data_IF_496770348842
#
_entry.id   IF_496770348842
#
_cell.length_a   1.000
_cell.length_b   1.000
_cell.length_c   1.000
_cell.angle_alpha   90.00
_cell.angle_beta   90.00
_cell.angle_gamma   90.00
#
_symmetry.space_group_name_H-M   'P 1'
#
loop_
_entity.id
_entity.type
_entity.pdbx_description
1 polymer ?
#
# COMPACT_ATOMS: atom_id res chain seq x y z
N UNK A 1 0.91 16.65 12.50
CA UNK A 1 0.47 15.64 13.78
C UNK A 1 1.82 15.00 14.39
N UNK A 2 1.66 14.17 15.40
CA UNK A 2 3.12 13.57 15.44
C UNK A 2 3.76 12.73 14.86
N UNK A 3 3.12 11.90 14.02
CA UNK A 3 4.27 10.91 13.40
C UNK A 3 5.29 11.97 12.27
N UNK A 4 4.48 13.12 12.36
CA UNK A 4 5.84 13.58 11.11
C UNK A 4 7.44 14.09 11.92
N UNK A 5 6.67 14.62 13.12
CA UNK A 5 7.55 14.99 14.15
C UNK A 5 8.47 13.76 14.78
N UNK A 6 8.10 12.56 14.73
CA UNK A 6 9.00 11.05 14.64
C UNK A 6 9.69 10.89 13.87
N UNK A 7 8.99 10.64 12.94
CA UNK A 7 9.52 10.15 11.94
C UNK A 7 10.61 11.40 11.54
N UNK A 8 10.79 12.31 11.86
CA UNK A 8 12.30 13.43 11.39
C UNK A 8 13.12 12.97 12.31
N UNK A 9 12.33 12.75 13.76
CA UNK A 9 13.47 12.39 14.64
C UNK A 9 14.31 11.37 14.26
N UNK A 10 13.90 10.50 13.73
CA UNK A 10 14.61 9.05 13.61
C UNK A 10 16.36 9.29 12.82
N UNK A 11 17.19 8.26 13.30
CA UNK A 11 17.90 7.81 12.79
C UNK A 11 17.65 7.70 11.32
N UNK A 12 18.75 8.18 10.08
CA UNK A 12 18.60 7.44 8.92
C UNK A 12 18.78 6.38 8.76
N UNK A 13 18.92 4.99 9.28
CA UNK A 13 18.54 3.51 8.69
C UNK A 13 17.04 3.28 9.78
N UNK A 14 16.63 4.15 10.68
CA UNK A 14 15.35 3.52 10.95
C UNK A 14 14.26 4.45 9.82
N UNK A 15 14.57 5.64 9.62
CA UNK A 15 13.57 6.21 8.50
C UNK A 15 13.91 5.09 7.33
N UNK A 16 15.19 4.60 6.66
CA UNK A 16 14.82 3.79 5.59
C UNK A 16 14.18 2.71 5.73
N UNK A 17 14.31 1.65 7.10
CA UNK A 17 13.22 0.67 7.33
C UNK A 17 12.02 1.20 7.47
N UNK A 18 11.55 1.94 7.91
CA UNK A 18 10.30 2.80 8.12
C UNK A 18 9.67 2.75 6.67
N UNK A 19 10.34 3.33 6.02
CA UNK A 19 9.56 3.58 4.64
C UNK A 19 9.57 2.66 3.36
N UNK A 20 10.81 2.13 3.98
CA UNK A 20 10.79 0.62 2.78
C UNK A 20 9.80 -0.36 3.30
N UNK A 21 10.03 -0.90 4.14
CA UNK A 21 8.51 -1.37 4.87
C UNK A 21 7.05 -0.81 4.14
N UNK A 22 6.59 0.30 4.09
CA UNK A 22 5.26 0.92 3.67
C UNK A 22 5.59 1.30 2.47
N UNK A 23 6.25 1.23 1.23
CA UNK A 23 6.56 1.20 0.38
C UNK A 23 6.17 -0.29 0.10
N UNK A 24 6.65 -1.11 -0.20
CA UNK A 24 6.60 -2.76 -0.27
C UNK A 24 5.11 -3.01 0.43
N UNK A 25 4.18 -2.44 1.77
CA UNK A 25 3.01 -2.42 1.35
C UNK A 25 2.01 -1.96 1.02
N UNK A 26 2.46 -0.56 0.28
CA UNK A 26 2.13 0.14 -0.76
C UNK A 26 1.57 -0.91 -1.97
N UNK A 27 3.04 -1.37 -2.40
CA UNK A 27 2.49 -2.15 -4.01
C UNK A 27 1.67 -3.21 -3.45
N UNK A 28 1.80 -3.85 -2.57
CA UNK A 28 1.11 -4.91 -2.26
C UNK A 28 -0.52 -4.89 -2.39
N UNK A 29 -1.22 -4.06 -1.40
CA UNK A 29 -2.01 -3.80 -1.56
C UNK A 29 -2.57 -2.69 -2.47
N UNK A 30 -1.82 -2.26 -3.97
CA UNK A 30 -2.08 -1.38 -5.07
C UNK A 30 -2.52 -2.87 -6.00
N UNK A 31 -1.55 -4.23 -5.32
CA UNK A 31 -2.21 -5.52 -6.37
C UNK A 31 -3.39 -6.05 -5.97
N UNK A 32 -3.48 -6.12 -4.71
CA UNK A 32 -4.35 -6.48 -3.84
C UNK A 32 -5.91 -5.74 -3.96
N UNK A 33 -5.91 -4.05 -4.24
CA UNK A 33 -6.89 -3.67 -4.15
C UNK A 33 -8.18 -3.69 -5.83
N UNK A 34 -6.91 -4.82 -6.75
CA UNK A 34 -7.58 -4.93 -8.41
C UNK A 34 -7.16 -6.59 -8.32
N UNK A 35 -6.12 -7.65 -7.95
CA UNK A 35 -6.32 -8.69 -8.83
C UNK A 35 -7.25 -9.65 -7.93
N UNK A 36 -7.87 -9.57 -6.79
CA UNK A 36 -8.49 -10.41 -6.42
C UNK A 36 -10.02 -10.35 -7.28
N UNK A 37 -10.41 -9.24 -8.02
CA UNK A 37 -11.56 -8.83 -8.72
C UNK A 37 -11.26 -9.75 -9.91
N UNK A 38 -10.24 -9.22 -10.81
CA UNK A 38 -9.41 -9.38 -11.79
C UNK A 38 -9.43 -10.75 -12.41
N UNK A 39 -9.12 -11.43 -11.24
CA UNK A 39 -8.38 -12.98 -11.07
C UNK A 39 -9.41 -14.23 -10.76
N UNK A 40 -10.63 -13.25 -9.88
CA UNK A 40 -11.25 -14.91 -9.13
C UNK A 40 -12.34 -14.70 -9.81
N UNK A 41 -13.15 -13.13 -9.87
CA UNK A 41 -14.79 -13.15 -10.39
C UNK A 41 -15.36 -14.10 -11.80
N UNK A 42 -14.15 -14.01 -12.22
CA UNK A 42 -14.68 -14.86 -13.46
C UNK A 42 -14.51 -16.67 -13.62
N UNK A 43 -14.16 -16.70 -12.01
CA UNK A 43 -14.04 -18.05 -11.87
C UNK A 43 -15.17 -18.56 -10.65
N UNK A 44 -15.54 -17.53 -10.16
CA UNK A 44 -16.22 -18.05 -9.16
C UNK A 44 -17.82 -18.15 -9.41
N UNK A 45 -18.71 -19.36 -9.00
CA UNK A 45 -19.68 -19.72 -8.92
C UNK A 45 -20.87 -20.48 -8.13
N UNK A 46 -20.31 -19.30 -7.27
CA UNK A 46 -21.29 -19.18 -6.02
C UNK A 46 -21.28 -17.62 -5.02
N UNK A 47 -22.28 -17.34 -5.06
CA UNK A 47 -22.72 -15.81 -4.63
C UNK A 47 -22.16 -15.09 -3.13
N UNK A 48 -22.61 -15.98 -2.14
CA UNK A 48 -21.29 -15.79 -1.39
C UNK A 48 -19.77 -15.41 -1.23
N UNK A 49 -19.20 -16.30 -2.25
CA UNK A 49 -17.75 -15.70 -2.71
C UNK A 49 -17.70 -14.69 -3.18
N UNK A 50 -18.60 -14.47 -4.69
CA UNK A 50 -18.40 -13.62 -5.53
C UNK A 50 -18.35 -11.94 -4.74
N UNK A 51 -19.57 -12.19 -4.07
CA UNK A 51 -20.01 -10.87 -2.43
C UNK A 51 -18.26 -10.55 -1.72
N UNK A 52 -17.93 -11.75 -1.39
CA UNK A 52 -16.56 -12.13 -0.30
C UNK A 52 -15.52 -11.54 -1.15
N UNK A 53 -15.27 -11.42 -2.59
CA UNK A 53 -14.09 -11.12 -3.45
C UNK A 53 -14.11 -9.49 -3.64
N UNK A 54 -15.34 -9.57 -3.89
CA UNK A 54 -15.63 -7.58 -3.95
C UNK A 54 -15.36 -7.09 -2.63
N UNK A 55 -16.12 -7.70 -1.52
CA UNK A 55 -15.77 -6.81 -0.17
C UNK A 55 -14.00 -6.83 0.03
N UNK A 56 -13.24 -7.98 -0.37
CA UNK A 56 -12.25 -8.01 0.09
C UNK A 56 -11.40 -6.85 -0.79
N UNK A 57 -11.69 -6.91 -2.00
CA UNK A 57 -11.01 -5.96 -2.84
C UNK A 57 -11.11 -4.78 -2.34
N UNK A 58 -12.54 -4.74 -2.14
CA UNK A 58 -13.09 -2.99 -1.72
C UNK A 58 -12.24 -2.66 -0.28
N UNK A 59 -12.04 -3.54 1.17
CA UNK A 59 -10.85 -3.44 2.18
C UNK A 59 -9.70 -2.85 1.46
N UNK A 60 -9.13 -4.28 0.52
CA UNK A 60 -7.66 -3.04 0.35
C UNK A 60 -7.12 -2.06 -0.48
N UNK A 61 -8.73 -1.18 -1.18
CA UNK A 61 -8.55 0.06 -1.28
C UNK A 61 -8.39 0.98 -0.42
N UNK A 62 -9.49 0.74 0.78
CA UNK A 62 -9.33 1.40 2.26
C UNK A 62 -7.52 1.39 2.45
N UNK A 63 -7.29 0.35 2.75
CA UNK A 63 -5.69 -0.09 2.78
C UNK A 63 -4.83 1.53 2.08
N UNK A 64 -4.72 0.61 0.70
CA UNK A 64 -3.77 2.00 -0.24
C UNK A 64 -4.19 3.51 0.61
N UNK A 65 -5.90 3.70 0.55
CA UNK A 65 -5.82 5.14 0.83
C UNK A 65 -4.96 5.61 1.99
N UNK A 66 -4.99 4.54 3.18
CA UNK A 66 -4.30 4.58 4.63
C UNK A 66 -2.89 5.19 4.24
N UNK A 67 -2.48 4.53 3.81
CA UNK A 67 -0.74 4.85 3.14
C UNK A 67 -0.68 5.85 2.66
N UNK A 68 -2.02 6.26 1.43
CA UNK A 68 -2.04 7.83 0.79
C UNK A 68 -2.03 8.78 2.19
N UNK A 69 -2.38 8.37 3.00
CA UNK A 69 -2.85 9.11 4.18
C UNK A 69 -1.84 9.67 5.08
N UNK A 70 -0.98 8.30 5.23
CA UNK A 70 0.21 8.26 6.20
C UNK A 70 1.38 8.41 5.65
N UNK A 71 2.16 8.33 4.38
CA UNK A 71 2.85 9.29 3.32
C UNK A 71 2.76 10.50 3.48
N UNK A 72 1.58 11.32 2.87
CA UNK A 72 1.48 12.43 2.77
C UNK A 72 1.55 13.33 3.83
N UNK A 73 1.26 13.29 5.00
CA UNK A 73 1.65 13.17 6.88
C UNK A 73 2.87 13.58 7.27
N UNK A 74 4.10 12.07 6.89
CA UNK A 74 5.01 12.30 7.14
C UNK A 74 6.24 12.66 6.14
N UNK A 75 6.27 12.93 5.08
CA UNK A 75 7.15 13.29 3.89
C UNK A 75 6.43 15.07 3.36
N UNK A 76 7.58 15.18 3.00
CA UNK A 76 7.18 16.85 2.05
C UNK A 76 6.96 16.60 0.81
N UNK A 77 7.39 15.37 0.17
CA UNK A 77 6.67 15.32 -1.38
C UNK A 77 6.38 13.46 -1.38
N UNK A 78 5.34 13.04 -1.39
CA UNK A 78 4.87 11.89 -1.31
C UNK A 78 4.90 11.37 -2.97
N UNK A 79 5.36 11.79 -3.87
CA UNK A 79 5.23 11.33 -5.13
C UNK A 79 6.78 10.34 -5.32
N UNK A 80 7.93 11.71 -4.56
CA UNK A 80 9.19 10.50 -4.50
C UNK A 80 8.85 9.25 -4.37
N UNK A 81 8.01 9.09 -2.91
CA UNK A 81 7.88 7.87 -2.22
C UNK A 81 7.17 6.42 -3.34
N UNK A 82 5.94 7.16 -4.41
CA UNK A 82 4.91 6.88 -5.48
C UNK A 82 5.79 5.92 -6.52
N UNK A 83 6.65 7.07 -6.46
CA UNK A 83 7.75 6.61 -7.72
C UNK A 83 8.60 5.46 -7.41
N UNK A 84 9.52 5.74 -6.47
CA UNK A 84 9.96 4.54 -6.28
C UNK A 84 10.12 3.01 -5.72
N UNK A 85 8.05 3.12 -5.64
CA UNK A 85 7.19 1.87 -5.09
C UNK A 85 7.53 1.17 -6.63
N UNK A 86 7.95 1.61 -7.69
CA UNK A 86 7.90 1.46 -8.89
C UNK A 86 9.18 0.65 -9.57
N UNK A 87 9.71 1.76 -9.40
CA UNK A 87 11.53 1.45 -9.74
C UNK A 87 12.58 1.34 -8.83
N UNK A 88 12.08 0.62 -7.50
CA UNK A 88 13.09 -0.12 -6.67
C UNK A 88 13.56 -1.30 -6.73
N UNK A 89 14.33 -1.48 -7.20
CA UNK A 89 14.87 -2.67 -7.05
C UNK A 89 14.87 -3.83 -6.26
N UNK A 90 14.60 -3.83 -5.24
CA UNK A 90 14.66 -4.73 -3.60
C UNK A 90 12.84 -4.86 -3.50
N UNK A 91 12.20 -3.88 -4.13
CA UNK A 91 10.86 -3.68 -4.16
C UNK A 91 10.18 -4.79 -5.04
N UNK A 92 11.02 -4.64 -6.04
CA UNK A 92 10.21 -5.07 -7.51
C UNK A 92 10.53 -6.62 -7.65
N UNK A 93 11.45 -6.96 -7.01
CA UNK A 93 12.44 -8.53 -7.36
C UNK A 93 11.78 -9.76 -6.36
#
# INVERSE_FOLDING_TARGET
SRDRIDYQALPEHEKHIFISNLKYQTLLDSIQGRSPNVALLPLISIPELETWVETWAFSETIHSRSYTHIIRTIVNDPSVVFDDIVTNEQIQK
#
